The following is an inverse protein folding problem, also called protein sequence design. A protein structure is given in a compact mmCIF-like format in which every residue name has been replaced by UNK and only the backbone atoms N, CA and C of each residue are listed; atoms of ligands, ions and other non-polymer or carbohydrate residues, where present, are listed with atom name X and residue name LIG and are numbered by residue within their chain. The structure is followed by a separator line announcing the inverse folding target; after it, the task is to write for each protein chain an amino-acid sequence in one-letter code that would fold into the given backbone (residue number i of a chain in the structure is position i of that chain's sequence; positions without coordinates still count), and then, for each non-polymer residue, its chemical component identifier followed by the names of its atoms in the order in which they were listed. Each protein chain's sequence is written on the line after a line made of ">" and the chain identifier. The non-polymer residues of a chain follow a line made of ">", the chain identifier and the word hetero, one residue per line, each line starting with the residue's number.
data_IF_574911316336
#
_entry.id   IF_574911316336
#
_cell.length_a   1.000
_cell.length_b   1.000
_cell.length_c   1.000
_cell.angle_alpha   90.00
_cell.angle_beta   90.00
_cell.angle_gamma   90.00
#
_symmetry.space_group_name_H-M   'P 1'
#
loop_
_entity.id
_entity.type
_entity.pdbx_description
1 polymer ?
#
# COMPACT_ATOMS: atom_id res chain seq x y z
N UNK A 1 18.40 -65.80 -47.06
CA UNK A 1 18.21 -65.78 -45.43
C UNK A 1 16.89 -66.15 -45.11
N UNK A 2 16.29 -67.08 -44.77
CA UNK A 2 15.49 -67.91 -43.95
C UNK A 2 14.89 -67.16 -42.45
N UNK A 3 13.87 -66.62 -42.12
CA UNK A 3 13.48 -66.49 -40.89
C UNK A 3 13.31 -67.33 -39.70
N UNK A 4 14.51 -67.12 -38.44
CA UNK A 4 14.48 -68.42 -37.50
C UNK A 4 12.74 -68.41 -36.51
N UNK A 5 11.91 -68.98 -36.82
CA UNK A 5 10.98 -68.92 -35.37
C UNK A 5 11.80 -69.58 -33.89
N UNK A 6 11.96 -69.03 -33.27
CA UNK A 6 12.07 -69.17 -31.84
C UNK A 6 10.30 -69.44 -31.18
N UNK A 7 10.32 -70.77 -30.21
CA UNK A 7 9.43 -71.49 -29.48
C UNK A 7 8.83 -70.98 -28.81
N UNK A 8 7.40 -71.15 -28.80
CA UNK A 8 6.46 -70.77 -27.84
C UNK A 8 6.59 -72.32 -26.68
N UNK A 9 7.13 -71.67 -25.21
CA UNK A 9 7.00 -72.74 -24.26
C UNK A 9 7.74 -72.04 -23.25
N UNK A 10 6.94 -71.85 -21.93
CA UNK A 10 7.68 -71.33 -20.47
C UNK A 10 7.58 -69.61 -20.46
N UNK A 11 6.31 -69.09 -19.83
CA UNK A 11 6.04 -68.28 -19.24
C UNK A 11 5.61 -69.07 -18.02
N UNK A 12 5.77 -68.72 -17.21
CA UNK A 12 5.05 -69.27 -15.54
C UNK A 12 4.27 -68.32 -15.73
N UNK A 13 2.24 -68.95 -15.08
CA UNK A 13 1.41 -67.91 -14.84
C UNK A 13 1.91 -67.67 -13.39
N UNK A 14 2.11 -66.69 -13.29
CA UNK A 14 1.97 -66.00 -11.97
C UNK A 14 0.71 -65.15 -11.80
N UNK A 15 -0.51 -65.95 -10.72
CA UNK A 15 -1.72 -65.59 -10.43
C UNK A 15 -1.32 -63.86 -9.79
N UNK A 16 -1.64 -63.09 -10.67
CA UNK A 16 -2.22 -61.79 -9.59
C UNK A 16 -3.25 -61.84 -9.24
N UNK A 17 -2.72 -61.58 -7.50
CA UNK A 17 -4.15 -61.13 -6.77
C UNK A 17 -4.07 -59.70 -6.70
N UNK A 18 -5.48 -59.41 -6.67
CA UNK A 18 -6.07 -58.00 -7.19
C UNK A 18 -6.36 -58.20 -5.77
N UNK A 19 -5.52 -56.63 -5.05
CA UNK A 19 -5.91 -56.44 -3.62
C UNK A 19 -6.77 -55.17 -3.95
N UNK A 20 -8.07 -55.51 -3.78
CA UNK A 20 -9.20 -54.68 -3.34
C UNK A 20 -8.75 -53.45 -2.43
N UNK A 21 -8.36 -52.42 -2.48
CA UNK A 21 -8.47 -51.74 -1.28
C UNK A 21 -9.82 -51.02 -1.36
N UNK A 22 -9.91 -50.73 0.26
CA UNK A 22 -11.21 -50.49 0.47
C UNK A 22 -11.47 -48.86 0.28
N UNK A 23 -12.73 -48.83 -1.11
CA UNK A 23 -13.01 -47.34 -0.85
C UNK A 23 -13.46 -46.48 0.01
N UNK A 24 -12.98 -46.64 1.68
CA UNK A 24 -13.20 -45.70 2.28
C UNK A 24 -13.53 -44.60 2.25
N UNK A 25 -14.03 -44.01 2.38
CA UNK A 25 -14.17 -42.20 2.40
C UNK A 25 -13.13 -41.87 3.27
N UNK A 26 -11.66 -41.70 3.22
CA UNK A 26 -10.70 -41.30 3.86
C UNK A 26 -9.80 -40.29 3.54
N UNK A 27 -10.09 -39.12 3.90
CA UNK A 27 -9.70 -37.67 3.68
C UNK A 27 -8.41 -37.62 3.09
N UNK A 28 -7.91 -37.31 1.70
CA UNK A 28 -6.36 -37.75 1.23
C UNK A 28 -5.71 -36.30 1.93
N UNK A 29 -4.04 -37.36 2.37
CA UNK A 29 -3.33 -36.06 2.71
C UNK A 29 -3.16 -35.19 1.94
N UNK A 30 -3.41 -34.93 1.03
CA UNK A 30 -3.17 -33.97 -0.13
C UNK A 30 -3.99 -32.29 0.44
N UNK A 31 -5.38 -32.97 0.72
CA UNK A 31 -5.98 -32.16 1.32
C UNK A 31 -6.19 -30.95 2.82
N UNK A 32 -5.33 -32.24 3.65
CA UNK A 32 -4.65 -32.10 4.95
C UNK A 32 -3.37 -31.03 5.70
N UNK A 33 -2.56 -31.16 3.90
CA UNK A 33 -1.63 -30.19 4.12
C UNK A 33 -1.86 -29.13 2.87
N UNK A 34 -2.75 -28.82 2.17
CA UNK A 34 -3.05 -27.90 1.68
C UNK A 34 -3.96 -27.03 2.84
N UNK A 35 -4.81 -27.51 3.09
CA UNK A 35 -5.73 -26.78 4.91
C UNK A 35 -4.89 -26.79 5.85
N UNK A 36 -3.81 -27.23 5.93
CA UNK A 36 -2.73 -27.01 7.00
C UNK A 36 -1.59 -25.95 6.85
N UNK A 37 -1.30 -25.73 5.06
CA UNK A 37 -0.66 -24.99 4.41
C UNK A 37 -1.62 -23.50 5.09
N UNK A 38 -3.00 -23.64 4.50
CA UNK A 38 -3.81 -22.40 4.52
C UNK A 38 -3.80 -21.89 6.11
N UNK A 39 -3.99 -22.71 6.85
CA UNK A 39 -4.06 -22.79 8.65
C UNK A 39 -2.89 -22.14 8.93
N UNK A 40 -1.45 -22.85 8.68
CA UNK A 40 -0.60 -22.05 8.93
C UNK A 40 -0.16 -20.68 7.93
N UNK A 41 -0.49 -19.83 6.76
CA UNK A 41 -0.25 -18.82 6.39
C UNK A 41 -1.56 -17.59 7.16
N UNK A 42 -2.62 -18.10 7.37
CA UNK A 42 -3.51 -18.07 8.05
C UNK A 42 -2.92 -17.27 9.54
N UNK A 43 -2.56 -18.57 10.11
CA UNK A 43 -2.21 -18.31 11.75
C UNK A 43 -0.40 -17.42 11.53
N UNK A 44 0.05 -17.09 10.62
CA UNK A 44 1.36 -16.40 10.06
C UNK A 44 0.88 -15.24 10.06
N UNK A 45 -0.28 -15.08 9.86
CA UNK A 45 -1.06 -13.63 9.65
C UNK A 45 -1.79 -12.69 10.70
N UNK A 46 -1.83 -14.01 12.40
CA UNK A 46 -2.16 -13.42 13.02
C UNK A 46 -1.52 -12.79 14.24
N UNK A 47 0.20 -12.68 14.03
CA UNK A 47 1.23 -12.35 14.75
C UNK A 47 1.57 -11.10 14.17
N UNK A 48 0.81 -10.50 13.60
CA UNK A 48 1.64 -9.03 13.05
C UNK A 48 1.34 -8.13 14.24
N UNK A 49 2.52 -8.19 15.23
CA UNK A 49 2.75 -7.40 16.43
C UNK A 49 2.28 -5.91 15.54
N UNK A 50 1.63 -4.62 16.02
CA UNK A 50 1.52 -3.65 15.45
C UNK A 50 2.29 -2.61 15.65
N UNK A 51 3.35 -2.32 15.11
CA UNK A 51 4.44 -1.09 16.12
C UNK A 51 3.54 -0.06 16.29
N UNK A 52 3.83 0.65 17.44
CA UNK A 52 3.29 2.22 17.37
C UNK A 52 3.55 3.10 16.74
N UNK A 53 2.52 3.60 16.55
CA UNK A 53 3.26 5.03 15.33
C UNK A 53 4.14 5.77 15.72
N UNK A 54 4.13 5.60 16.93
CA UNK A 54 6.19 6.48 17.10
C UNK A 54 7.01 5.64 17.33
N UNK A 55 6.99 4.40 17.28
CA UNK A 55 7.85 3.23 16.79
C UNK A 55 8.66 3.12 15.61
N UNK A 56 7.64 4.14 14.88
CA UNK A 56 7.70 4.06 13.46
C UNK A 56 9.12 5.22 13.42
N UNK A 57 9.23 6.18 14.34
CA UNK A 57 10.44 6.77 14.37
C UNK A 57 11.39 6.77 15.28
N UNK A 58 11.23 5.48 15.58
CA UNK A 58 12.36 4.81 16.27
C UNK A 58 13.78 5.21 16.58
N UNK A 59 14.04 5.92 15.13
CA UNK A 59 15.95 6.43 14.97
C UNK A 59 15.63 7.87 14.19
N UNK A 60 14.19 8.63 14.70
CA UNK A 60 14.49 10.09 14.70
C UNK A 60 15.05 10.80 15.24
N UNK A 61 16.32 11.38 14.88
CA UNK A 61 17.27 12.40 15.85
C UNK A 61 16.33 13.37 16.63
N UNK A 62 16.72 14.54 17.78
CA UNK A 62 15.99 15.49 18.38
C UNK A 62 15.90 16.35 17.00
N UNK A 63 16.73 16.56 16.25
CA UNK A 63 16.70 17.35 15.11
C UNK A 63 15.78 17.38 13.98
N UNK A 64 15.46 15.71 13.55
CA UNK A 64 14.34 14.97 12.93
C UNK A 64 12.97 15.34 13.66
N UNK A 65 13.11 15.35 14.77
CA UNK A 65 11.62 15.24 15.74
C UNK A 65 11.30 16.89 15.43
N UNK A 66 12.42 18.11 15.47
CA UNK A 66 12.22 19.05 15.53
C UNK A 66 11.25 19.57 13.94
N UNK A 67 11.96 19.09 12.66
CA UNK A 67 11.96 19.24 11.28
C UNK A 67 10.64 18.47 11.46
N UNK A 68 10.40 17.58 11.41
CA UNK A 68 8.80 16.61 11.43
C UNK A 68 7.61 17.27 11.88
N UNK A 69 8.19 18.37 13.43
CA UNK A 69 7.31 19.33 14.02
C UNK A 69 6.96 20.31 12.58
N UNK A 70 7.91 20.90 12.21
CA UNK A 70 7.44 22.31 11.82
C UNK A 70 6.92 21.62 10.20
N UNK A 71 7.75 20.71 9.94
CA UNK A 71 6.56 20.11 8.48
C UNK A 71 5.01 19.89 8.76
N UNK A 72 4.86 19.20 9.81
CA UNK A 72 3.42 18.87 10.34
C UNK A 72 2.62 20.72 10.20
N UNK A 73 3.18 21.22 10.58
CA UNK A 73 2.67 22.88 11.13
C UNK A 73 2.57 23.55 9.25
N UNK A 74 3.40 23.08 8.36
CA UNK A 74 3.54 23.72 7.45
C UNK A 74 2.29 22.74 6.01
N UNK A 75 2.48 21.70 6.74
CA UNK A 75 1.73 20.66 5.79
C UNK A 75 0.42 21.11 6.35
N UNK A 76 -0.10 21.56 7.73
CA UNK A 76 -1.38 22.06 8.08
C UNK A 76 -1.71 23.01 7.62
N UNK A 77 -1.07 24.10 7.32
CA UNK A 77 -1.16 25.24 6.77
C UNK A 77 -1.39 25.78 5.55
N UNK A 78 -0.94 24.91 4.95
CA UNK A 78 -0.42 24.43 3.61
C UNK A 78 -2.40 24.02 2.75
N UNK A 79 -2.57 23.45 3.62
CA UNK A 79 -4.07 22.58 3.54
C UNK A 79 -4.98 23.76 3.98
N UNK A 80 -5.06 24.46 4.79
CA UNK A 80 -6.04 25.23 5.30
C UNK A 80 -5.71 26.44 4.12
N UNK A 81 -4.74 26.80 4.06
CA UNK A 81 -4.39 28.09 2.74
C UNK A 81 -5.01 27.81 1.34
N UNK A 82 -5.08 26.24 0.77
CA UNK A 82 -5.94 26.13 -0.31
C UNK A 82 -7.22 26.21 0.33
N UNK A 83 -7.99 26.20 1.03
CA UNK A 83 -9.22 25.92 1.14
C UNK A 83 -10.15 27.66 1.98
N UNK A 84 -8.98 28.49 2.10
CA UNK A 84 -9.15 29.81 1.88
C UNK A 84 -9.54 30.26 0.85
N UNK A 85 -8.70 29.68 0.06
CA UNK A 85 -8.68 30.32 -1.36
C UNK A 85 -10.55 30.46 -2.00
N UNK A 86 -11.25 29.92 -1.30
CA UNK A 86 -12.61 29.84 -1.28
C UNK A 86 -13.42 31.43 -0.87
N UNK A 87 -12.91 31.88 0.16
CA UNK A 87 -12.82 33.11 0.23
C UNK A 87 -12.67 34.05 -0.56
N UNK A 88 -11.45 34.39 -0.99
CA UNK A 88 -11.37 35.15 -2.17
C UNK A 88 -11.78 34.90 -3.57
N UNK A 89 -12.14 33.66 -3.91
CA UNK A 89 -12.93 33.06 -4.71
C UNK A 89 -14.39 33.92 -4.71
N UNK A 90 -14.85 33.56 -3.51
CA UNK A 90 -16.50 34.70 -3.11
C UNK A 90 -15.87 36.37 -3.37
N UNK A 91 -15.18 36.69 -2.46
CA UNK A 91 -15.04 38.36 -2.85
C UNK A 91 -14.91 38.77 -4.21
N UNK A 92 -14.22 38.22 -5.07
CA UNK A 92 -13.87 38.14 -6.42
C UNK A 92 -15.13 38.58 -7.46
N UNK A 93 -16.35 37.44 -7.00
CA UNK A 93 -17.25 37.42 -7.60
C UNK A 93 -18.32 38.85 -7.36
N UNK A 94 -18.10 38.78 -5.82
CA UNK A 94 -18.59 39.93 -5.27
C UNK A 94 -18.47 41.33 -6.22
N UNK A 95 -17.16 41.62 -6.50
CA UNK A 95 -16.61 42.67 -7.01
C UNK A 95 -16.95 42.56 -8.52
N UNK A 96 -17.35 41.90 -8.83
CA UNK A 96 -18.24 41.74 -10.75
C UNK A 96 -19.27 41.50 -10.48
N UNK A 97 -19.93 41.58 -9.23
CA UNK A 97 -21.89 41.14 -9.43
C UNK A 97 -22.26 42.36 -8.67
N UNK A 98 -21.59 43.85 -8.96
CA UNK A 98 -22.54 45.03 -8.74
C UNK A 98 -23.65 44.99 -9.11
N UNK A 99 -24.57 45.68 -8.99
CA UNK A 99 -25.53 45.71 -9.46
C UNK A 99 -25.74 47.00 -10.63
N UNK A 100 -24.75 48.01 -10.49
CA UNK A 100 -25.02 49.01 -11.21
C UNK A 100 -24.53 48.51 -12.99
N UNK A 101 -23.90 47.58 -13.17
CA UNK A 101 -22.78 47.27 -14.19
C UNK A 101 -21.61 47.83 -14.19
N UNK A 102 -21.10 48.48 -13.10
CA UNK A 102 -19.95 49.14 -12.45
C UNK A 102 -19.17 47.42 -12.49
N UNK A 103 -17.67 47.70 -12.58
CA UNK A 103 -17.06 46.98 -11.87
C UNK A 103 -15.66 46.96 -11.45
N UNK A 104 -15.57 47.04 -10.07
CA UNK A 104 -14.88 47.96 -8.89
C UNK A 104 -13.56 47.29 -9.26
N UNK A 105 -13.02 47.84 -9.42
CA UNK A 105 -11.66 47.76 -9.90
C UNK A 105 -10.37 47.30 -8.63
N UNK A 106 -10.49 48.14 -7.50
CA UNK A 106 -9.75 47.97 -6.55
C UNK A 106 -10.09 46.97 -6.00
N UNK A 107 -11.26 46.23 -5.37
CA UNK A 107 -11.51 45.09 -5.08
C UNK A 107 -11.17 44.02 -5.86
N UNK A 108 -11.59 43.75 -7.35
CA UNK A 108 -10.65 43.10 -8.32
C UNK A 108 -9.45 42.76 -8.05
N UNK A 109 -8.63 44.02 -8.04
CA UNK A 109 -6.96 44.15 -8.36
C UNK A 109 -6.34 43.68 -6.69
N UNK A 110 -7.51 43.95 -5.52
CA UNK A 110 -7.21 43.39 -4.21
C UNK A 110 -7.17 41.75 -4.17
N UNK A 111 -8.65 41.61 -4.74
CA UNK A 111 -8.35 39.49 -5.04
C UNK A 111 -7.46 39.29 -5.78
N UNK A 112 -7.18 39.68 -7.33
CA UNK A 112 -6.14 39.12 -7.49
C UNK A 112 -5.22 38.90 -6.77
N UNK A 113 -4.61 40.52 -6.29
CA UNK A 113 -3.27 39.99 -5.57
C UNK A 113 -3.32 38.80 -4.18
N UNK A 114 -4.79 39.20 -3.38
CA UNK A 114 -4.99 37.65 -2.32
C UNK A 114 -4.95 36.44 -3.40
N UNK A 115 -5.08 36.09 -4.40
CA UNK A 115 -4.59 34.88 -5.28
C UNK A 115 -3.64 34.48 -5.24
N UNK A 116 -2.37 35.69 -5.56
CA UNK A 116 -1.48 36.02 -5.81
C UNK A 116 -0.28 35.48 -4.62
N UNK A 117 -0.79 36.11 -3.62
CA UNK A 117 0.22 36.05 -2.07
C UNK A 117 -0.55 34.51 -1.39
N UNK A 118 -1.33 34.10 -1.74
CA UNK A 118 -1.79 32.53 -1.70
C UNK A 118 -1.73 31.47 -2.54
N UNK A 119 -1.00 32.15 -4.01
CA UNK A 119 -0.24 31.03 -4.73
C UNK A 119 0.93 30.89 -4.09
N UNK A 120 2.00 32.11 -3.91
CA UNK A 120 3.27 32.00 -3.41
C UNK A 120 3.38 31.28 -1.56
N UNK A 121 2.41 31.66 -1.16
CA UNK A 121 2.73 30.76 0.13
C UNK A 121 2.17 29.76 0.27
N UNK A 122 0.88 29.13 -0.78
CA UNK A 122 0.72 27.56 -0.94
C UNK A 122 2.04 27.18 -1.74
N UNK A 123 3.01 27.80 -2.56
CA UNK A 123 4.65 27.51 -2.85
C UNK A 123 5.16 26.99 -1.91
N UNK A 124 5.34 27.91 -1.12
CA UNK A 124 6.60 27.85 -0.08
C UNK A 124 6.28 26.72 1.24
N UNK A 125 5.17 27.07 1.33
CA UNK A 125 4.68 25.98 2.52
C UNK A 125 4.85 24.59 1.89
N UNK A 126 4.08 24.58 0.52
CA UNK A 126 4.22 23.05 0.22
C UNK A 126 5.67 22.54 0.13
N UNK A 127 6.43 23.44 -0.75
CA UNK A 127 7.50 22.55 -1.06
C UNK A 127 8.79 22.55 0.73
N UNK A 128 8.31 23.29 1.49
CA UNK A 128 9.26 23.06 2.91
C UNK A 128 8.63 22.29 3.63
N UNK A 129 7.22 21.71 3.72
CA UNK A 129 6.85 21.17 3.73
C UNK A 129 7.32 19.11 3.40
N UNK A 130 7.39 19.96 1.90
CA UNK A 130 7.83 18.28 1.50
C UNK A 130 9.49 17.74 1.45
N UNK A 131 10.12 19.13 1.08
CA UNK A 131 11.74 18.64 1.81
C UNK A 131 11.87 18.62 3.20
N UNK A 132 10.90 18.82 3.72
CA UNK A 132 11.50 18.52 5.32
C UNK A 132 10.96 17.23 5.71
N UNK A 133 9.85 16.65 4.98
CA UNK A 133 9.40 15.49 5.72
C UNK A 133 10.33 14.22 4.46
N UNK A 134 10.65 14.66 3.27
CA UNK A 134 11.54 13.67 2.24
C UNK A 134 12.69 13.51 3.06
N UNK A 135 13.41 14.74 3.72
CA UNK A 135 14.67 14.33 3.95
C UNK A 135 15.09 13.88 5.45
N UNK A 136 13.93 14.34 6.44
CA UNK A 136 13.75 13.43 7.40
C UNK A 136 13.35 11.98 7.52
N UNK A 137 12.70 11.12 6.49
CA UNK A 137 12.56 9.76 6.38
C UNK A 137 14.02 9.61 5.80
N UNK A 138 14.43 9.92 4.26
CA UNK A 138 15.24 9.46 3.99
C UNK A 138 16.68 9.23 4.91
N UNK A 139 16.86 10.17 5.89
CA UNK A 139 17.95 10.11 6.89
C UNK A 139 17.71 8.71 8.02
N UNK A 140 16.49 8.83 8.43
CA UNK A 140 15.90 7.42 9.12
C UNK A 140 16.10 6.29 8.54
N UNK A 141 15.43 6.40 7.47
CA UNK A 141 15.65 5.55 6.59
C UNK A 141 17.34 4.32 6.03
N UNK A 142 18.27 5.55 6.29
CA UNK A 142 19.80 5.84 5.84
C UNK A 142 19.93 4.66 7.36
N UNK A 143 19.81 5.28 9.03
CA UNK A 143 20.59 4.64 9.46
C UNK A 143 19.74 3.05 9.91
N UNK A 144 18.31 3.07 9.83
CA UNK A 144 17.72 2.13 9.91
C UNK A 144 18.28 0.61 9.28
N UNK A 145 19.17 1.44 7.99
CA UNK A 145 19.03 0.14 6.78
C UNK A 145 20.89 -0.16 7.69
N UNK A 146 21.46 1.22 7.99
CA UNK A 146 22.49 0.22 8.47
C UNK A 146 22.70 -0.69 9.91
N UNK A 147 21.96 0.03 10.58
CA UNK A 147 21.81 -1.11 11.89
C UNK A 147 21.34 -2.21 11.53
N UNK A 148 20.28 -2.30 10.44
CA UNK A 148 19.65 -3.58 10.21
C UNK A 148 21.05 -4.41 9.54
N UNK A 149 21.62 -3.88 8.31
CA UNK A 149 22.59 -4.95 8.00
C UNK A 149 23.80 -4.70 9.24
N UNK A 150 23.69 -4.02 9.85
CA UNK A 150 24.90 -4.37 11.08
C UNK A 150 24.25 -5.66 12.04
N UNK A 151 23.39 -5.49 12.37
CA UNK A 151 22.76 -6.57 13.46
C UNK A 151 22.58 -7.76 12.66
N UNK A 152 22.08 -7.95 11.09
CA UNK A 152 22.13 -9.05 10.47
C UNK A 152 23.54 -9.79 10.32
N UNK A 153 24.45 -9.11 10.07
CA UNK A 153 25.92 -9.65 10.23
C UNK A 153 26.51 -10.24 11.36
N UNK A 154 25.83 -9.70 12.68
CA UNK A 154 26.32 -10.12 13.66
C UNK A 154 25.45 -11.48 14.72
N UNK A 155 24.19 -12.39 13.66
CA UNK A 155 23.23 -12.98 13.89
C UNK A 155 23.71 -14.31 13.81
N UNK A 156 22.88 -15.33 14.70
CA UNK A 156 24.00 -16.60 14.82
C UNK A 156 23.37 -17.25 13.47
N UNK A 157 24.33 -18.18 13.10
CA UNK A 157 24.12 -19.37 12.14
C UNK A 157 22.99 -20.03 12.00
N UNK A 158 22.74 -20.31 13.08
CA UNK A 158 21.34 -20.80 13.26
C UNK A 158 20.04 -20.25 13.13
N UNK A 159 20.35 -19.14 13.13
CA UNK A 159 18.76 -18.26 12.76
C UNK A 159 18.70 -18.15 11.22
N UNK A 160 20.01 -18.21 10.24
CA UNK A 160 20.13 -17.97 9.46
C UNK A 160 19.58 -19.85 8.31
N UNK A 161 19.93 -20.60 9.39
CA UNK A 161 19.48 -22.31 9.00
C UNK A 161 17.96 -22.40 9.29
N UNK A 162 17.54 -21.46 9.52
CA UNK A 162 15.77 -21.41 9.40
C UNK A 162 15.02 -20.54 8.69
N UNK A 163 15.83 -19.27 8.30
CA UNK A 163 15.21 -18.00 7.29
C UNK A 163 16.26 -17.88 5.89
N UNK A 164 15.43 -17.89 4.97
CA UNK A 164 15.95 -17.73 3.64
C UNK A 164 16.45 -16.01 3.56
N UNK A 165 18.03 -16.19 3.10
CA UNK A 165 18.69 -14.96 2.95
C UNK A 165 17.96 -14.23 2.00
N UNK A 166 17.25 -15.06 1.11
CA UNK A 166 17.07 -13.87 -0.29
C UNK A 166 15.84 -12.92 0.02
N UNK A 167 14.84 -13.93 0.77
CA UNK A 167 14.15 -13.08 1.68
C UNK A 167 14.25 -11.71 2.55
N UNK A 168 16.02 -12.12 3.15
CA UNK A 168 16.36 -10.69 3.97
C UNK A 168 16.69 -9.44 2.99
N UNK A 169 17.34 -9.74 2.34
CA UNK A 169 17.71 -8.73 1.04
C UNK A 169 16.78 -8.11 0.53
N UNK A 170 15.68 -8.83 -0.22
CA UNK A 170 13.96 -8.43 -0.49
C UNK A 170 13.59 -7.40 0.19
N UNK A 171 13.59 -7.66 1.74
CA UNK A 171 12.89 -7.10 2.73
C UNK A 171 13.93 -5.66 2.91
N UNK A 172 14.98 -5.97 2.95
CA UNK A 172 15.86 -5.07 3.08
C UNK A 172 15.65 -3.60 1.92
N UNK A 173 15.56 -3.84 1.16
CA UNK A 173 15.67 -3.04 -0.05
C UNK A 173 14.00 -2.76 -0.13
N UNK A 174 13.02 -3.45 -0.29
CA UNK A 174 11.60 -2.92 -0.66
C UNK A 174 11.08 -2.56 0.49
N UNK A 175 10.94 -3.11 1.39
CA UNK A 175 10.38 -2.82 3.03
C UNK A 175 10.60 -1.24 2.93
N UNK A 176 11.44 -1.32 3.03
CA UNK A 176 12.68 -0.08 3.50
C UNK A 176 11.74 0.97 2.42
N UNK A 177 11.70 0.85 1.21
CA UNK A 177 11.23 1.95 0.40
C UNK A 177 9.71 2.21 0.77
N UNK A 178 8.93 1.61 0.65
CA UNK A 178 7.42 1.36 1.60
C UNK A 178 7.39 2.60 3.05
N UNK A 179 8.51 2.16 4.21
CA UNK A 179 8.72 3.00 5.19
C UNK A 179 8.87 4.30 4.99
N UNK A 180 9.80 4.30 4.31
CA UNK A 180 10.24 5.69 3.28
C UNK A 180 9.27 6.51 2.97
N UNK A 181 8.49 5.74 1.94
CA UNK A 181 7.57 6.84 1.23
C UNK A 181 5.73 7.01 2.82
N UNK A 182 5.50 5.84 3.23
CA UNK A 182 4.76 6.30 4.72
C UNK A 182 5.32 7.13 5.29
N UNK A 183 6.06 7.38 5.92
CA UNK A 183 6.95 8.28 7.22
C UNK A 183 7.25 9.46 6.39
N UNK A 184 7.51 9.50 5.02
CA UNK A 184 7.81 10.79 4.02
C UNK A 184 6.57 11.45 3.47
N UNK A 185 6.99 11.30 2.20
CA UNK A 185 5.84 12.30 1.66
C UNK A 185 4.19 12.01 1.94
N UNK A 186 3.63 10.61 2.48
CA UNK A 186 2.33 10.66 2.22
C UNK A 186 1.67 10.81 3.92
N UNK A 187 3.01 10.39 5.14
CA UNK A 187 2.39 11.72 5.98
C UNK A 187 2.04 13.05 5.82
N UNK A 188 2.64 13.91 5.35
CA UNK A 188 2.83 14.98 4.69
C UNK A 188 1.35 15.26 3.91
N UNK A 189 1.28 13.85 2.87
CA UNK A 189 -0.44 14.31 2.60
C UNK A 189 -1.58 14.01 3.12
N UNK A 190 -0.94 13.16 4.14
CA UNK A 190 -2.58 12.73 4.93
C UNK A 190 -2.61 13.95 5.70
N UNK A 191 -1.59 15.39 6.45
CA UNK A 191 -1.87 16.07 7.41
C UNK A 191 -2.88 17.14 6.55
N UNK A 192 -2.13 17.15 5.28
CA UNK A 192 -2.45 18.53 4.64
C UNK A 192 -3.85 18.11 3.97
N UNK A 193 -4.49 17.16 3.27
CA UNK A 193 -5.60 16.87 3.39
C UNK A 193 -6.61 16.80 4.38
N UNK A 194 -6.54 16.26 5.38
CA UNK A 194 -6.92 16.32 6.88
C UNK A 194 -7.32 17.86 7.26
N UNK A 195 -6.16 18.72 7.47
CA UNK A 195 -6.55 20.26 7.45
C UNK A 195 -7.38 20.72 6.71
N UNK A 196 -7.19 20.37 4.97
CA UNK A 196 -8.32 21.14 3.86
C UNK A 196 -9.84 20.66 4.12
N UNK A 197 -9.95 19.41 4.66
CA UNK A 197 -11.22 19.26 4.93
C UNK A 197 -11.63 19.88 5.94
N UNK A 198 -11.24 20.19 7.56
CA UNK A 198 -11.34 20.69 8.13
C UNK A 198 -11.59 21.80 7.84
N UNK A 199 -10.77 22.37 7.31
CA UNK A 199 -10.75 24.22 7.08
C UNK A 199 -11.65 24.65 6.03
N UNK A 200 -12.22 23.42 5.05
CA UNK A 200 -13.22 23.88 4.13
C UNK A 200 -14.36 23.52 4.94
N UNK A 201 -14.56 22.60 5.30
CA UNK A 201 -16.16 22.59 6.22
C UNK A 201 -16.32 24.03 7.32
N UNK A 202 -15.29 24.22 7.94
CA UNK A 202 -15.56 25.67 8.91
C UNK A 202 -15.93 26.60 8.25
N UNK A 203 -15.14 26.64 6.84
CA UNK A 203 -15.70 28.05 6.47
C UNK A 203 -16.97 27.39 5.81
N UNK A 204 -16.95 26.62 5.20
CA UNK A 204 -18.82 26.10 4.83
C UNK A 204 -20.03 26.83 5.61
N UNK A 205 -19.42 25.92 7.03
CA UNK A 205 -20.71 26.38 7.94
C UNK A 205 -20.47 27.62 8.53
N UNK A 206 -19.56 28.61 8.39
CA UNK A 206 -19.44 30.12 9.43
C UNK A 206 -20.37 30.73 8.21
N UNK A 207 -19.89 30.49 6.72
CA UNK A 207 -20.79 31.52 5.58
C UNK A 207 -22.09 30.78 5.11
N UNK A 208 -22.88 29.89 5.48
CA UNK A 208 -24.12 28.89 4.72
C UNK A 208 -23.80 27.37 5.64
N UNK A 209 -24.34 27.70 6.74
CA UNK A 209 -24.53 26.35 7.39
C UNK A 209 -25.53 25.48 7.08
N UNK A 210 -27.05 25.86 6.15
CA UNK A 210 -27.71 25.60 5.74
C UNK A 210 -27.38 24.85 4.41
N UNK A 211 -26.59 25.58 3.50
CA UNK A 211 -26.16 25.09 2.33
C UNK A 211 -25.34 23.96 2.16
N UNK A 212 -24.21 24.35 3.10
CA UNK A 212 -23.61 23.52 3.88
C UNK A 212 -24.35 21.74 4.35
N UNK A 213 -24.69 21.67 4.98
CA UNK A 213 -25.78 20.70 5.46
C UNK A 213 -26.40 19.80 4.58
N UNK A 214 -26.53 20.56 3.22
CA UNK A 214 -27.42 19.73 2.33
C UNK A 214 -26.31 19.30 1.29
N UNK A 215 -24.96 20.18 1.09
CA UNK A 215 -24.17 19.22 0.81
C UNK A 215 -23.27 17.96 1.37
N UNK A 216 -23.62 18.39 2.60
CA UNK A 216 -22.84 16.72 3.45
C UNK A 216 -23.40 15.71 3.25
N UNK A 217 -25.03 15.98 3.51
CA UNK A 217 -25.80 14.87 3.03
C UNK A 217 -25.61 13.65 1.49
N UNK A 218 -24.45 14.32 1.18
CA UNK A 218 -23.82 14.00 -0.84
C UNK A 218 -22.17 13.51 -0.50
N UNK A 219 -21.86 13.49 0.82
CA UNK A 219 -20.44 13.06 1.28
C UNK A 219 -20.41 11.60 1.56
N UNK A 220 -21.85 11.23 2.38
CA UNK A 220 -21.47 9.46 2.63
C UNK A 220 -21.36 8.89 1.49
N UNK A 221 -22.31 9.28 0.42
CA UNK A 221 -22.32 8.56 -0.57
C UNK A 221 -21.41 8.71 -1.81
N UNK A 222 -20.51 10.08 -1.77
CA UNK A 222 -19.50 9.52 -2.54
C UNK A 222 -18.38 9.08 -1.78
N UNK A 223 -18.23 8.99 -0.64
CA UNK A 223 -17.10 8.25 0.08
C UNK A 223 -17.09 6.89 0.31
N UNK A 224 -18.84 6.25 0.53
CA UNK A 224 -19.32 4.76 -0.02
C UNK A 224 -19.03 4.67 -1.03
N UNK A 225 -18.65 5.18 -2.31
CA UNK A 225 -18.56 4.85 -3.77
C UNK A 225 -17.09 5.12 -3.68
N UNK A 226 -16.09 5.51 -3.37
CA UNK A 226 -14.91 5.90 -3.60
C UNK A 226 -14.03 4.33 -2.69
N UNK A 227 -14.96 4.14 -1.36
CA UNK A 227 -14.24 2.94 -0.83
C UNK A 227 -14.40 1.95 -1.57
N UNK A 228 -15.49 1.57 -1.84
CA UNK A 228 -16.16 0.40 -2.96
C UNK A 228 -15.17 0.31 -4.16
N UNK A 229 -14.30 1.76 -4.94
CA UNK A 229 -13.64 1.60 -6.22
C UNK A 229 -12.05 0.92 -5.23
N UNK A 230 -11.74 1.78 -4.19
CA UNK A 230 -10.14 1.35 -3.43
C UNK A 230 -10.62 -0.48 -3.15
N UNK A 231 -11.42 -0.52 -2.54
CA UNK A 231 -11.80 -2.10 -1.89
C UNK A 231 -11.31 -3.08 -3.65
N UNK A 232 -12.53 -2.52 -4.72
CA UNK A 232 -12.29 -3.19 -5.89
C UNK A 232 -10.88 -3.39 -6.85
N UNK A 233 -10.30 -2.01 -6.50
CA UNK A 233 -8.90 -1.89 -7.28
C UNK A 233 -7.54 -2.43 -6.10
N UNK A 234 -8.35 -2.65 -5.05
CA UNK A 234 -7.18 -4.00 -4.32
C UNK A 234 -7.47 -5.17 -4.94
N UNK A 235 -8.35 -5.63 -4.68
CA UNK A 235 -9.01 -6.77 -5.51
C UNK A 235 -8.46 -7.62 -7.02
N UNK A 236 -8.59 -6.58 -7.41
CA UNK A 236 -8.28 -6.91 -8.87
C UNK A 236 -6.88 -6.89 -9.03
N UNK A 237 -6.09 -5.70 -8.41
CA UNK A 237 -4.56 -6.06 -8.14
C UNK A 237 -4.46 -7.31 -7.75
N UNK A 238 -4.70 -8.21 -6.46
CA UNK A 238 -4.30 -9.56 -6.12
C UNK A 238 -4.83 -10.40 -7.15
N UNK A 239 -6.40 -10.18 -8.11
CA UNK A 239 -6.82 -11.20 -8.57
C UNK A 239 -5.31 -11.73 -9.82
N UNK A 240 -5.13 -10.07 -10.73
CA UNK A 240 -4.06 -9.69 -11.70
C UNK A 240 -3.09 -10.52 -11.37
N UNK A 241 -2.49 -10.09 -10.27
CA UNK A 241 -1.01 -10.92 -10.27
C UNK A 241 -1.17 -12.59 -9.93
N UNK A 242 -2.20 -12.82 -9.51
CA UNK A 242 -2.23 -14.67 -9.77
C UNK A 242 -2.44 -15.01 -10.78
N UNK A 243 -3.77 -14.41 -11.98
CA UNK A 243 -3.46 -15.14 -12.95
C UNK A 243 -2.43 -14.61 -13.98
N UNK A 244 -2.00 -13.61 -13.34
CA UNK A 244 -0.39 -13.82 -14.25
C UNK A 244 0.61 -14.33 -13.87
N UNK A 245 0.59 -14.78 -12.80
CA UNK A 245 1.82 -16.16 -12.23
C UNK A 245 0.94 -17.05 -12.64
N UNK A 246 0.24 -17.59 -13.16
CA UNK A 246 -0.55 -18.70 -13.55
C UNK A 246 -0.27 -19.09 -15.17
N UNK A 247 -0.19 -18.00 -16.02
CA UNK A 247 0.35 -17.69 -17.14
C UNK A 247 1.51 -17.79 -17.20
N UNK A 248 2.00 -17.16 -16.43
CA UNK A 248 3.43 -17.13 -16.07
C UNK A 248 4.06 -18.36 -16.58
N UNK A 249 3.71 -19.19 -14.99
CA UNK A 249 4.23 -20.42 -15.22
C UNK A 249 4.60 -21.24 -16.28
N UNK A 250 2.78 -21.19 -17.00
CA UNK A 250 2.82 -22.13 -18.45
C UNK A 250 3.83 -21.76 -19.40
N UNK A 251 4.56 -20.21 -19.30
CA UNK A 251 5.31 -19.72 -20.02
C UNK A 251 6.61 -20.54 -19.67
N UNK A 252 6.73 -20.29 -18.29
CA UNK A 252 8.21 -20.59 -17.65
C UNK A 252 8.45 -22.03 -17.87
N UNK A 253 7.00 -23.24 -17.89
CA UNK A 253 7.15 -24.56 -18.21
C UNK A 253 7.65 -24.48 -19.46
N UNK A 254 7.25 -23.98 -20.38
CA UNK A 254 7.53 -24.44 -22.00
C UNK A 254 8.77 -23.74 -22.48
N UNK A 255 9.07 -22.88 -22.05
CA UNK A 255 10.20 -22.16 -22.51
C UNK A 255 11.27 -22.84 -22.12
N UNK A 256 11.02 -23.34 -20.59
CA UNK A 256 12.17 -24.35 -19.64
C UNK A 256 12.33 -25.23 -20.79
N UNK A 257 11.72 -26.04 -21.41
CA UNK A 257 11.80 -27.54 -21.84
C UNK A 257 11.68 -27.74 -23.41
N UNK A 258 11.83 -26.03 -23.72
CA UNK A 258 11.48 -25.82 -24.98
C UNK A 258 12.05 -26.97 -26.08
N UNK A 259 13.29 -27.54 -26.20
CA UNK A 259 13.72 -28.50 -26.68
C UNK A 259 12.83 -29.94 -26.82
N UNK A 260 12.19 -29.92 -25.59
CA UNK A 260 11.46 -31.15 -25.53
C UNK A 260 10.07 -30.95 -26.29
N UNK A 261 9.61 -29.38 -25.79
CA UNK A 261 8.27 -29.17 -26.72
C UNK A 261 8.74 -29.09 -28.40
N UNK A 262 9.41 -28.70 -28.74
CA UNK A 262 9.77 -28.65 -30.29
C UNK A 262 9.83 -30.19 -30.92
N UNK A 263 10.84 -31.13 -29.92
CA UNK A 263 10.99 -32.71 -30.19
C UNK A 263 9.77 -33.23 -30.41
N UNK A 264 8.97 -33.07 -29.70
CA UNK A 264 7.60 -33.46 -29.59
C UNK A 264 6.46 -32.61 -30.90
N UNK A 265 7.01 -31.62 -31.06
CA UNK A 265 6.10 -31.41 -32.24
C UNK A 265 4.78 -30.60 -31.50
N UNK A 266 4.44 -29.94 -30.52
CA UNK A 266 3.52 -29.96 -29.32
C UNK A 266 3.68 -28.28 -29.48
N UNK A 267 4.20 -27.03 -30.06
CA UNK A 267 4.29 -26.10 -30.07
C UNK A 267 2.57 -25.43 -29.70
N UNK A 268 1.81 -25.70 -30.75
CA UNK A 268 0.16 -25.34 -30.59
C UNK A 268 -0.08 -25.87 -29.46
N UNK A 269 0.05 -26.91 -28.60
CA UNK A 269 -0.92 -27.42 -27.96
C UNK A 269 -0.34 -26.21 -26.09
N UNK A 270 1.62 -26.13 -26.89
CA UNK A 270 1.03 -25.27 -25.58
C UNK A 270 0.90 -23.39 -25.84
N UNK A 271 0.72 -22.71 -27.03
CA UNK A 271 0.14 -21.73 -27.50
C UNK A 271 -1.17 -21.83 -26.90
N UNK A 272 -2.03 -22.76 -27.28
CA UNK A 272 -3.29 -22.90 -26.49
C UNK A 272 -3.38 -23.12 -25.10
N UNK A 273 -2.85 -23.57 -24.21
CA UNK A 273 -2.39 -23.49 -22.59
C UNK A 273 -2.33 -21.99 -22.14
N UNK A 274 -1.61 -21.46 -22.92
CA UNK A 274 -1.17 -20.16 -22.53
C UNK A 274 -2.20 -19.14 -22.77
N UNK A 275 -3.29 -19.81 -23.91
CA UNK A 275 -4.27 -18.31 -24.59
C UNK A 275 -5.17 -19.32 -23.52
N UNK A 276 -5.53 -20.20 -22.85
CA UNK A 276 -6.90 -20.35 -22.07
C UNK A 276 -6.68 -19.37 -20.67
N UNK A 277 -5.15 -19.62 -20.53
CA UNK A 277 -5.32 -18.99 -18.84
C UNK A 277 -5.48 -17.34 -19.45
N UNK A 278 -4.93 -17.25 -20.41
CA UNK A 278 -5.01 -15.24 -20.74
C UNK A 278 -6.13 -14.97 -20.98
N UNK A 279 -7.17 -15.84 -21.78
CA UNK A 279 -8.70 -15.61 -21.76
C UNK A 279 -9.30 -15.41 -20.84
N UNK A 280 -8.62 -16.50 -19.88
CA UNK A 280 -9.81 -16.55 -18.23
C UNK A 280 -9.36 -15.17 -17.57
N UNK A 281 -8.15 -14.88 -17.18
CA UNK A 281 -7.56 -13.58 -16.93
C UNK A 281 -8.01 -12.34 -17.65
N UNK A 282 -8.30 -12.04 -19.36
CA UNK A 282 -8.98 -11.42 -19.53
C UNK A 282 -10.45 -11.22 -19.28
N UNK A 283 -11.29 -11.85 -19.36
CA UNK A 283 -12.64 -12.61 -18.60
C UNK A 283 -12.80 -11.52 -17.43
N UNK A 284 -11.77 -12.26 -16.56
CA UNK A 284 -12.42 -11.65 -15.12
C UNK A 284 -11.43 -9.73 -15.09
N UNK A 285 -10.92 -9.72 -15.71
CA UNK A 285 -10.24 -8.04 -15.85
C UNK A 285 -11.89 -7.40 -16.43
N UNK A 286 -11.96 -7.91 -17.64
CA UNK A 286 -13.15 -7.22 -18.45
C UNK A 286 -14.26 -6.68 -17.44
N UNK A 287 -14.75 -8.04 -16.43
CA UNK A 287 -15.68 -8.00 -15.60
C UNK A 287 -15.64 -6.90 -14.59
N UNK A 288 -14.06 -7.17 -13.78
CA UNK A 288 -13.61 -6.43 -12.65
C UNK A 288 -13.61 -4.62 -13.21
N UNK A 289 -13.05 -4.22 -14.51
CA UNK A 289 -13.47 -3.22 -15.21
C UNK A 289 -14.58 -2.36 -15.32
N UNK A 290 -15.07 -3.20 -15.55
CA UNK A 290 -17.13 -3.35 -15.91
C UNK A 290 -17.50 -2.14 -13.95
N UNK A 291 -17.07 -3.46 -13.57
CA UNK A 291 -17.39 -2.91 -12.00
C UNK A 291 -16.69 -1.31 -11.04
N UNK A 292 -15.51 -1.47 -12.10
CA UNK A 292 -14.94 -0.33 -11.67
C UNK A 292 -15.02 1.26 -12.20
N UNK A 293 -15.80 1.16 -13.65
CA UNK A 293 -16.28 2.12 -13.94
C UNK A 293 -17.57 2.29 -13.92
N UNK A 294 -18.39 1.56 -13.51
CA UNK A 294 -19.53 2.06 -12.75
C UNK A 294 -19.85 2.76 -11.29
N UNK A 295 -18.70 1.71 -10.53
CA UNK A 295 -18.13 2.89 -9.31
C UNK A 295 -17.49 4.37 -9.71
N UNK A 296 -16.98 4.30 -10.32
CA UNK A 296 -15.97 5.73 -10.62
C UNK A 296 -17.32 6.38 -11.05
N UNK A 297 -18.04 6.73 -11.94
CA UNK A 297 -18.69 6.67 -12.76
C UNK A 297 -19.86 7.60 -11.61
N UNK A 298 -20.34 6.60 -10.82
CA UNK A 298 -20.96 6.92 -9.56
C UNK A 298 -20.53 7.82 -9.00
N UNK A 299 -19.30 7.94 -9.00
CA UNK A 299 -18.34 8.72 -7.91
C UNK A 299 -18.51 10.46 -8.57
N UNK A 300 -18.29 10.28 -9.65
CA UNK A 300 -18.01 11.65 -10.23
C UNK A 300 -19.92 12.21 -10.66
N UNK A 301 -20.57 10.67 -10.65
CA UNK A 301 -22.03 11.46 -10.71
C UNK A 301 -22.51 12.23 -9.55
N UNK A 302 -21.86 11.71 -8.11
CA UNK A 302 -22.46 12.51 -6.95
C UNK A 302 -21.78 13.46 -6.86
N UNK A 303 -20.60 14.31 -7.17
CA UNK A 303 -19.74 15.04 -7.58
C UNK A 303 -20.68 15.96 -8.84
N UNK A 304 -20.76 15.55 -9.70
CA UNK A 304 -21.92 16.71 -10.08
C UNK A 304 -23.15 17.11 -9.52
N UNK A 305 -24.12 16.20 -9.26
CA UNK A 305 -25.16 16.10 -8.29
C UNK A 305 -25.17 16.89 -7.34
N UNK A 306 -23.91 17.19 -6.45
CA UNK A 306 -23.26 18.46 -5.58
C UNK A 306 -23.25 19.49 -6.13
N UNK A 307 -22.58 19.70 -7.01
CA UNK A 307 -22.76 20.73 -8.02
C UNK A 307 -24.11 21.36 -8.31
N UNK A 308 -25.40 20.61 -9.02
CA UNK A 308 -26.18 20.91 -9.71
C UNK A 308 -27.27 21.38 -7.84
N UNK A 309 -27.58 20.74 -6.71
CA UNK A 309 -27.80 20.83 -5.86
C UNK A 309 -27.43 22.06 -5.03
N UNK A 310 -26.03 22.28 -4.78
CA UNK A 310 -25.51 23.46 -4.55
C UNK A 310 -25.81 24.86 -5.06
N UNK A 311 -25.75 24.73 -6.34
CA UNK A 311 -25.92 26.03 -7.31
C UNK A 311 -27.52 26.04 -7.26
N UNK A 312 -28.35 25.19 -7.29
CA UNK A 312 -29.64 25.14 -7.06
C UNK A 312 -30.60 26.00 -6.07
N UNK A 313 -29.89 25.62 -5.07
CA UNK A 313 -30.18 26.10 -3.46
C UNK A 313 -29.76 26.95 -3.42
N UNK A 314 -28.12 27.58 -3.84
CA UNK A 314 -27.62 28.51 -3.49
C UNK A 314 -28.66 29.51 -4.36
N UNK A 315 -28.27 29.46 -5.61
CA UNK A 315 -29.02 30.42 -6.36
C UNK A 315 -30.62 30.54 -6.06
N UNK A 316 -31.55 29.93 -5.06
CA UNK A 316 -32.63 29.87 -4.87
C UNK A 316 -32.34 30.93 -3.49
N UNK A 317 -31.54 30.54 -2.63
CA UNK A 317 -31.46 31.75 -1.79
C UNK A 317 -30.47 33.42 -1.75
N UNK A 318 -29.93 33.41 -3.13
CA UNK A 318 -29.89 34.73 -3.33
C UNK A 318 -30.78 35.23 -4.28
N UNK A 319 -31.51 34.59 -4.84
CA UNK A 319 -33.02 35.19 -5.44
C UNK A 319 -34.12 35.88 -4.24
N UNK A 320 -34.19 35.11 -2.96
CA UNK A 320 -34.69 35.75 -1.90
C UNK A 320 -34.22 36.50 -1.23
N UNK A 321 -33.23 37.04 -1.45
CA UNK A 321 -32.14 37.62 -0.55
C UNK A 321 -31.95 37.82 0.66
N UNK A 322 -31.87 36.02 0.74
CA UNK A 322 -31.29 35.94 2.26
C UNK A 322 -30.04 35.62 2.47
N UNK A 323 -28.95 35.53 1.10
CA UNK A 323 -28.11 35.73 1.37
C UNK A 323 -27.03 36.35 0.04
N UNK A 324 -26.08 36.74 0.33
CA UNK A 324 -25.01 37.17 -0.51
C UNK A 324 -24.63 36.23 -1.43
N UNK A 325 -24.11 36.35 -2.49
CA UNK A 325 -23.67 35.45 -3.62
C UNK A 325 -22.73 35.26 -3.56
N UNK A 326 -21.68 36.11 -2.75
CA UNK A 326 -20.41 35.84 -2.05
C UNK A 326 -20.36 34.65 -0.92
N UNK A 327 -21.14 34.52 -0.28
CA UNK A 327 -21.49 33.88 1.18
C UNK A 327 -22.04 32.27 0.36
N UNK A 328 -22.62 32.44 -0.49
CA UNK A 328 -22.92 31.23 -1.26
C UNK A 328 -21.80 30.69 -1.53
N UNK A 329 -21.13 31.18 -2.96
CA UNK A 329 -19.62 30.62 -3.31
C UNK A 329 -18.59 30.11 -2.23
N UNK A 330 -18.61 30.90 -1.49
CA UNK A 330 -17.69 30.68 -0.33
C UNK A 330 -17.96 29.26 0.58
N UNK A 331 -18.91 29.16 0.58
CA UNK A 331 -19.76 28.07 1.74
C UNK A 331 -19.62 26.77 0.28
N UNK A 332 -19.97 27.02 -1.05
CA UNK A 332 -19.93 26.24 -1.91
C UNK A 332 -18.34 25.50 -2.53
N UNK A 333 -17.61 26.74 -2.41
CA UNK A 333 -16.30 26.23 -2.38
C UNK A 333 -15.36 25.40 -1.91
N UNK A 334 -15.92 25.75 -0.15
CA UNK A 334 -15.34 25.41 0.86
C UNK A 334 -15.78 24.29 0.97
N UNK A 335 -17.11 23.55 0.88
CA UNK A 335 -17.00 22.02 1.24
C UNK A 335 -16.86 21.41 0.05
N UNK A 336 -16.59 21.88 -1.27
CA UNK A 336 -16.60 20.94 -2.35
C UNK A 336 -14.55 20.48 -2.02
N UNK A 337 -14.13 21.37 -1.70
CA UNK A 337 -12.41 21.57 -1.94
C UNK A 337 -12.02 20.62 -0.77
N UNK A 338 -13.04 20.96 0.46
CA UNK A 338 -13.33 19.52 1.69
C UNK A 338 -13.40 18.18 1.30
N UNK A 339 -14.56 18.32 0.72
CA UNK A 339 -15.28 17.09 0.26
C UNK A 339 -14.21 15.88 -0.78
N UNK A 340 -13.89 16.99 -1.89
CA UNK A 340 -12.76 16.38 -2.66
C UNK A 340 -11.05 15.98 -1.22
N UNK A 341 -10.79 16.54 -0.48
CA UNK A 341 -9.65 16.01 0.09
C UNK A 341 -9.66 14.97 0.68
N UNK A 342 -10.64 14.52 1.45
CA UNK A 342 -11.31 13.49 2.59
C UNK A 342 -11.36 11.97 0.93
N UNK A 343 -11.57 12.27 -0.17
CA UNK A 343 -10.85 11.18 -1.34
C UNK A 343 -9.62 10.72 -1.30
N UNK A 344 -9.26 11.96 -1.18
CA UNK A 344 -7.37 11.56 -1.22
C UNK A 344 -6.82 11.26 -0.08
N UNK A 345 -7.14 11.63 1.09
CA UNK A 345 -6.69 11.22 2.68
C UNK A 345 -6.74 9.83 2.96
N UNK A 346 -7.52 9.19 2.13
CA UNK A 346 -7.97 7.33 2.40
C UNK A 346 -6.07 6.81 1.71
N UNK A 347 -6.18 6.51 0.19
CA UNK A 347 -4.95 6.29 0.07
C UNK A 347 -3.55 6.70 0.73
N UNK A 348 -3.52 7.91 0.78
CA UNK A 348 -2.23 8.30 2.12
C UNK A 348 -2.31 7.75 3.58
N UNK A 349 -3.62 7.43 4.37
CA UNK A 349 -3.45 7.34 5.21
C UNK A 349 -3.38 5.02 4.96
N UNK A 350 -3.78 4.75 3.84
CA UNK A 350 -3.33 3.25 3.85
C UNK A 350 -1.76 3.02 3.51
N UNK A 351 -0.93 3.86 2.95
CA UNK A 351 0.39 4.04 2.66
C UNK A 351 1.08 3.89 3.73
N UNK A 352 0.38 5.08 5.10
CA UNK A 352 1.02 4.83 6.67
C UNK A 352 0.57 3.49 6.96
N UNK A 353 -0.02 2.96 6.92
CA UNK A 353 -0.79 1.36 7.28
C UNK A 353 0.49 0.36 6.73
N UNK A 354 0.73 0.65 5.61
CA UNK A 354 1.45 -0.32 4.51
C UNK A 354 3.00 -0.03 5.62
N UNK A 355 3.38 0.62 5.73
CA UNK A 355 4.83 1.40 6.47
C UNK A 355 4.96 1.13 7.24
N UNK A 356 3.88 1.03 8.15
CA UNK A 356 3.50 0.16 9.44
C UNK A 356 4.02 -1.15 9.83
N UNK A 357 3.20 -2.01 8.85
CA UNK A 357 3.35 -3.37 8.84
C UNK A 357 4.96 -3.67 8.34
N UNK A 358 5.37 -2.79 7.23
CA UNK A 358 6.59 -2.90 6.88
C UNK A 358 7.67 -2.86 7.68
N UNK A 359 7.41 -1.71 8.74
CA UNK A 359 8.69 -1.96 10.02
C UNK A 359 8.94 -2.52 10.73
N UNK A 360 7.23 -3.34 10.95
CA UNK A 360 7.12 -4.06 12.26
C UNK A 360 8.09 -5.90 12.13
N UNK A 361 8.41 -5.46 10.52
CA UNK A 361 8.57 -6.40 10.16
C UNK A 361 10.38 -6.47 10.22
N UNK A 362 10.69 -5.33 10.19
CA UNK A 362 12.49 -5.19 9.88
C UNK A 362 12.38 -5.08 11.17
N UNK A 363 11.83 -4.31 12.49
CA UNK A 363 11.75 -4.32 14.39
C UNK A 363 11.88 -5.54 14.16
N UNK A 364 11.08 -6.89 14.27
CA UNK A 364 11.18 -7.99 14.64
C UNK A 364 12.67 -8.78 14.79
N UNK A 365 13.39 -8.38 13.01
CA UNK A 365 14.36 -8.86 13.06
C UNK A 365 15.51 -7.78 13.76
N UNK A 366 15.46 -6.62 14.08
CA UNK A 366 16.31 -6.13 14.78
C UNK A 366 16.36 -6.28 16.32
N UNK A 367 14.81 -6.52 16.97
CA UNK A 367 15.55 -6.49 18.27
C UNK A 367 15.45 -8.52 18.47
N UNK A 368 15.72 -9.25 17.59
CA UNK A 368 16.19 -10.73 17.95
C UNK A 368 16.79 -10.69 18.37
N UNK A 369 17.16 -11.29 19.36
CA UNK A 369 18.58 -11.65 20.14
C UNK A 369 19.44 -12.74 19.45
N UNK A 370 21.07 -12.49 19.41
CA UNK A 370 21.82 -13.48 19.06
C UNK A 370 22.25 -13.91 20.36
N UNK A 371 21.87 -15.70 20.22
CA UNK A 371 22.33 -16.83 21.23
C UNK A 371 24.45 -16.52 20.97
N UNK A 372 24.36 -16.40 20.18
CA UNK A 372 26.46 -16.12 19.92
C UNK A 372 27.00 -14.81 19.65
N UNK A 373 26.55 -13.71 20.03
CA UNK A 373 26.68 -12.86 20.00
C UNK A 373 28.59 -12.22 19.86
N UNK A 374 28.59 -12.11 18.74
CA UNK A 374 30.49 -11.79 17.70
C UNK A 374 30.43 -10.40 17.91
N UNK A 375 29.22 -9.50 18.17
CA UNK A 375 29.46 -8.15 17.72
C UNK A 375 30.52 -7.48 19.31
N UNK A 376 29.96 -7.86 20.90
CA UNK A 376 30.83 -8.00 21.80
C UNK A 376 32.10 -9.08 22.20
N UNK A 377 32.82 -8.24 21.37
CA UNK A 377 34.55 -8.46 22.01
C UNK A 377 35.14 -8.83 23.17
N UNK A 378 34.64 -8.09 23.82
CA UNK A 378 35.10 -7.67 25.62
C UNK A 378 34.56 -8.69 26.18
N UNK A 379 33.71 -9.47 26.10
CA UNK A 379 32.68 -10.22 26.96
C UNK A 379 33.28 -11.76 26.79
N UNK A 380 34.39 -12.17 25.69
CA UNK A 380 34.71 -13.60 25.52
C UNK A 380 35.87 -13.42 26.36
N UNK A 381 36.88 -14.39 27.02
CA UNK A 381 38.37 -14.31 27.02
C UNK A 381 39.41 -15.04 25.97
N UNK A 382 40.38 -13.53 25.86
CA UNK A 382 41.77 -13.26 25.20
C UNK A 382 43.07 -13.50 25.82
N UNK A 383 43.16 -15.45 25.77
CA UNK A 383 44.41 -15.43 25.74
C UNK A 383 46.00 -14.85 25.35
N UNK A 384 46.59 -14.48 26.26
CA UNK A 384 47.90 -13.98 25.27
C UNK A 384 48.86 -15.08 24.98
N UNK A 385 48.48 -16.35 24.83
CA UNK A 385 49.15 -17.66 24.13
C UNK A 385 47.78 -18.41 24.11
N UNK A 386 47.93 -18.82 22.92
CA UNK A 386 47.17 -20.33 22.92
C UNK A 386 48.22 -21.08 22.23
N UNK A 387 48.14 -22.33 23.27
CA UNK A 387 48.77 -23.85 22.82
C UNK A 387 48.37 -24.72 21.58
N UNK A 388 47.04 -24.71 21.35
CA UNK A 388 46.62 -25.23 19.97
C UNK A 388 46.01 -26.43 20.62
N UNK A 389 45.81 -26.94 22.10
CA UNK A 389 45.39 -28.25 22.53
C UNK A 389 43.81 -28.11 22.53
N UNK A 390 43.02 -29.23 21.65
CA UNK A 390 41.60 -29.51 21.30
C UNK A 390 41.50 -30.30 21.99
N UNK A 391 40.63 -30.51 22.69
CA UNK A 391 39.47 -31.62 23.11
C UNK A 391 38.15 -31.77 23.33
N UNK A 392 37.61 -32.63 22.42
CA UNK A 392 36.09 -32.75 22.71
C UNK A 392 35.44 -33.80 23.24
N UNK A 393 34.77 -33.65 24.49
CA UNK A 393 34.42 -34.32 25.84
C UNK A 393 32.35 -34.30 25.78
N UNK A 394 32.04 -35.66 25.07
CA UNK A 394 30.85 -36.33 25.36
C UNK A 394 30.09 -35.41 24.61
N UNK A 395 30.38 -34.57 23.20
CA UNK A 395 29.63 -33.39 22.41
C UNK A 395 28.26 -34.54 22.03
N UNK A 396 27.00 -33.86 21.87
CA UNK A 396 25.81 -34.53 21.22
C UNK A 396 25.67 -32.62 20.75
N UNK A 397 24.90 -32.93 19.56
CA UNK A 397 24.52 -31.75 18.30
C UNK A 397 23.52 -32.18 17.52
N UNK A 398 22.22 -31.19 17.34
CA UNK A 398 21.54 -31.78 16.03
C UNK A 398 21.61 -29.85 15.73
N UNK A 399 21.01 -30.06 13.90
CA UNK A 399 20.71 -29.02 13.92
C UNK A 399 19.57 -28.24 13.79
N UNK A 400 19.08 -27.22 14.42
CA UNK A 400 17.84 -26.93 14.65
C UNK A 400 16.78 -26.86 13.42
N UNK A 401 17.03 -27.03 11.74
CA UNK A 401 16.69 -27.20 11.27
C UNK A 401 16.06 -28.84 11.13
N UNK A 402 16.71 -29.07 11.07
CA UNK A 402 16.51 -30.86 11.32
C UNK A 402 16.38 -32.22 13.24
N UNK A 403 15.70 -31.35 13.97
CA UNK A 403 15.26 -31.82 15.32
C UNK A 403 15.22 -33.19 14.88
N UNK A 404 14.87 -33.90 14.32
CA UNK A 404 14.42 -35.27 13.92
C UNK A 404 15.67 -36.71 13.66
N UNK A 405 16.57 -36.05 13.04
CA UNK A 405 17.71 -36.72 12.61
C UNK A 405 18.97 -36.55 14.14
#
# INVERSE_FOLDING_TARGET
>A
MQPRQLDDTDVPSTEYDQVVTPRGKTKTPADSSIEAVEDQELAQKEELETITFSELYRYATPMDNALLGVGVVMAGINGALFSCMAIVYGNAINAFAQADGGVDRDEVNSAALGFFLIAIALFVTDYVSAVLFANSAERQVKEMRAEALRHLLYLDISWYDQTDPLQLSSRLTGDTVKIKDGMGQKLGEAVKYACQFLAGYVIGFVRGWDMTLLMSCLMPFMAGSMGVLLKIMQKRAVHSQQMYAEAGAVAEETLGSIRTVSSLNSEKRAIDKYNERALAAEAVNINVGKLSAIAFGFFIGCVWLMYAVGLWYGGSKVAHAKASPSDVFQAFFGVLLGTMSLGQLKPNMAAIAEAKGAAAQIYKILNTSSAIDASNDDLGDKPDSCSGHIEALNINFTYPSRPDV
#
